data_IF_677686324996
#
_entry.id   IF_677686324996
#
_cell.length_a   1.000
_cell.length_b   1.000
_cell.length_c   1.000
_cell.angle_alpha   90.00
_cell.angle_beta   90.00
_cell.angle_gamma   90.00
#
_symmetry.space_group_name_H-M   'P 1'
#
loop_
_entity.id
_entity.type
_entity.pdbx_description
1 polymer ?
#
# COMPACT_ATOMS: atom_id res chain seq x y z
N UNK A 1 25.67 -10.76 -3.31
CA UNK A 1 24.93 -10.91 -4.67
C UNK A 1 23.53 -12.03 -4.09
N UNK A 2 22.40 -11.91 -4.51
CA UNK A 2 21.17 -13.05 -4.25
C UNK A 2 21.37 -13.41 -5.30
N UNK A 3 20.59 -14.97 -5.58
CA UNK A 3 21.05 -15.88 -6.89
C UNK A 3 18.89 -16.31 -6.38
N UNK A 4 17.88 -15.99 -7.18
CA UNK A 4 17.10 -16.21 -7.55
C UNK A 4 16.53 -17.26 -7.68
N UNK A 5 16.14 -18.22 -6.75
CA UNK A 5 15.58 -19.22 -6.85
C UNK A 5 14.96 -20.23 -8.43
N UNK A 6 13.82 -19.17 -8.37
CA UNK A 6 12.98 -19.16 -10.22
C UNK A 6 13.69 -18.54 -11.50
N UNK A 7 14.48 -17.93 -11.26
CA UNK A 7 15.10 -17.12 -12.20
C UNK A 7 16.37 -17.67 -13.21
N UNK A 8 17.30 -18.35 -11.55
CA UNK A 8 18.46 -18.79 -11.95
C UNK A 8 19.62 -17.30 -11.87
N UNK A 9 18.92 -15.85 -11.84
CA UNK A 9 19.57 -14.50 -12.04
C UNK A 9 20.20 -14.79 -10.56
N UNK A 10 21.80 -13.89 -10.90
CA UNK A 10 22.15 -13.22 -9.71
C UNK A 10 21.86 -11.84 -9.77
N UNK A 11 21.02 -11.39 -8.84
CA UNK A 11 20.73 -9.43 -8.67
C UNK A 11 21.56 -9.16 -6.95
N UNK A 12 21.40 -7.94 -7.22
CA UNK A 12 22.26 -7.40 -6.23
C UNK A 12 21.20 -7.40 -5.06
N UNK A 13 21.50 -7.41 -3.84
CA UNK A 13 20.18 -7.19 -2.44
C UNK A 13 19.41 -5.82 -2.55
N UNK A 14 19.89 -4.80 -2.90
CA UNK A 14 18.87 -3.67 -3.33
C UNK A 14 18.07 -3.60 -4.27
N UNK A 15 18.35 -4.69 -5.59
CA UNK A 15 17.57 -4.47 -6.88
C UNK A 15 16.51 -5.47 -6.25
N UNK A 16 16.52 -6.54 -5.22
CA UNK A 16 15.60 -7.77 -5.47
C UNK A 16 14.24 -7.52 -5.65
N UNK A 17 13.73 -6.16 -4.97
CA UNK A 17 12.27 -5.49 -5.23
C UNK A 17 11.91 -5.74 -6.82
N UNK A 18 13.16 -4.92 -6.84
CA UNK A 18 12.78 -4.81 -8.91
C UNK A 18 12.88 -5.63 -9.58
N UNK A 19 13.55 -6.88 -9.35
CA UNK A 19 13.52 -8.18 -9.84
C UNK A 19 12.58 -8.78 -9.83
N UNK A 20 11.98 -9.03 -8.87
CA UNK A 20 10.60 -9.34 -8.11
C UNK A 20 9.61 -9.10 -8.78
N UNK A 21 9.93 -7.80 -9.67
CA UNK A 21 8.31 -7.15 -10.31
C UNK A 21 8.42 -7.22 -11.46
N UNK A 22 9.79 -8.21 -12.20
CA UNK A 22 10.18 -7.99 -13.77
C UNK A 22 8.75 -9.17 -13.96
N UNK A 23 8.85 -9.12 -15.50
CA UNK A 23 7.98 -10.22 -16.17
C UNK A 23 8.44 -11.23 -16.26
N UNK A 24 9.41 -11.41 -16.57
CA UNK A 24 10.62 -12.60 -16.22
C UNK A 24 10.07 -13.18 -14.96
N UNK A 25 10.46 -12.76 -13.85
CA UNK A 25 10.49 -13.07 -12.68
C UNK A 25 9.17 -14.10 -12.30
N UNK A 26 8.17 -12.93 -12.81
CA UNK A 26 6.62 -13.47 -11.92
C UNK A 26 5.98 -14.53 -13.18
N UNK A 27 6.76 -14.56 -14.24
CA UNK A 27 6.36 -15.73 -15.39
C UNK A 27 7.43 -17.15 -14.84
N UNK A 28 8.01 -17.21 -14.41
CA UNK A 28 8.97 -18.00 -13.83
C UNK A 28 8.65 -18.63 -12.19
N UNK A 29 7.85 -17.53 -11.46
CA UNK A 29 7.30 -18.40 -10.06
C UNK A 29 5.85 -18.97 -10.43
N UNK A 30 5.72 -18.66 -11.56
CA UNK A 30 4.74 -19.36 -11.67
C UNK A 30 4.29 -21.09 -10.77
N UNK A 31 3.49 -21.01 -10.41
CA UNK A 31 3.28 -22.26 -9.60
C UNK A 31 1.92 -23.30 -10.02
N UNK A 32 2.30 -24.32 -10.54
CA UNK A 32 1.11 -25.12 -11.62
C UNK A 32 1.02 -26.20 -10.79
N UNK A 33 -0.31 -26.70 -10.47
CA UNK A 33 -0.20 -27.49 -9.54
C UNK A 33 -1.74 -28.79 -10.11
N UNK A 34 -1.30 -28.62 -11.68
CA UNK A 34 -2.19 -29.61 -12.95
C UNK A 34 -3.85 -29.04 -12.38
N UNK A 35 -4.59 -28.15 -11.66
CA UNK A 35 -6.01 -28.33 -12.02
C UNK A 35 -6.72 -26.93 -12.79
N UNK A 36 -7.09 -26.89 -13.53
CA UNK A 36 -7.57 -26.16 -14.87
C UNK A 36 -7.78 -24.63 -14.27
N UNK A 37 -7.91 -23.93 -13.05
CA UNK A 37 -7.95 -22.85 -12.51
C UNK A 37 -7.33 -22.82 -10.68
N UNK A 38 -6.24 -22.76 -10.73
CA UNK A 38 -6.27 -23.06 -9.14
C UNK A 38 -6.08 -21.13 -8.82
N UNK A 39 -5.99 -21.05 -7.30
CA UNK A 39 -5.85 -19.60 -6.99
C UNK A 39 -4.54 -19.55 -5.72
N UNK A 40 -3.46 -19.28 -5.79
CA UNK A 40 -2.98 -18.47 -5.19
C UNK A 40 -1.87 -17.20 -4.29
N UNK A 41 -1.76 -17.16 -3.05
CA UNK A 41 -1.49 -15.88 -2.67
C UNK A 41 0.10 -16.00 -3.23
N UNK A 42 0.70 -14.78 -4.21
CA UNK A 42 1.66 -14.40 -4.62
C UNK A 42 2.42 -13.98 -3.62
N UNK A 43 2.52 -12.88 -2.58
CA UNK A 43 3.52 -12.37 -1.48
C UNK A 43 2.16 -11.81 -1.07
N UNK A 44 2.48 -10.99 0.74
CA UNK A 44 1.65 -10.63 1.52
C UNK A 44 2.45 -9.57 2.07
N UNK A 45 2.04 -7.80 1.86
CA UNK A 45 2.64 -7.31 3.17
C UNK A 45 4.40 -6.47 2.65
N UNK A 46 4.17 -5.41 1.67
CA UNK A 46 4.69 -4.20 1.45
C UNK A 46 3.85 -2.96 0.70
N UNK A 47 3.54 -1.91 1.33
CA UNK A 47 3.43 -0.81 0.64
C UNK A 47 1.60 -1.16 0.51
N UNK A 48 0.73 -1.01 1.79
CA UNK A 48 -0.71 -1.41 1.78
C UNK A 48 -1.43 -2.47 0.79
N UNK A 49 -0.55 -3.22 0.43
CA UNK A 49 -0.94 -4.33 -0.70
C UNK A 49 -1.37 -5.62 0.31
N UNK A 50 -2.58 -5.81 0.26
CA UNK A 50 -2.90 -6.79 1.55
C UNK A 50 -3.10 -7.96 1.17
N UNK A 51 -3.36 -8.26 -0.43
CA UNK A 51 -3.12 -9.94 -1.21
C UNK A 51 -2.80 -9.80 -2.40
N UNK A 52 -2.54 -10.49 -2.82
CA UNK A 52 -2.22 -10.69 -4.90
C UNK A 52 -2.91 -11.52 -5.00
N UNK A 53 -3.71 -12.21 -5.30
CA UNK A 53 -4.39 -13.72 -5.76
C UNK A 53 -3.89 -13.36 -7.19
N UNK A 54 -3.27 -15.00 -7.84
CA UNK A 54 -3.27 -14.92 -9.34
C UNK A 54 -3.95 -15.86 -9.40
N UNK A 55 -4.44 -16.01 -10.90
CA UNK A 55 -5.84 -17.10 -11.09
C UNK A 55 -4.94 -17.53 -12.62
N UNK A 56 -4.29 -18.51 -12.60
CA UNK A 56 -3.52 -18.97 -13.86
C UNK A 56 -4.63 -19.16 -14.83
N UNK A 57 -3.96 -18.77 -16.55
CA UNK A 57 -4.62 -19.54 -17.46
C UNK A 57 -4.66 -20.99 -17.97
N UNK A 58 -5.63 -21.38 -18.69
CA UNK A 58 -5.09 -22.30 -18.85
C UNK A 58 -4.66 -23.11 -20.40
N UNK A 59 -4.11 -24.47 -20.03
CA UNK A 59 -3.22 -24.80 -21.19
C UNK A 59 -4.22 -24.93 -22.78
N UNK A 60 -5.44 -25.23 -22.91
CA UNK A 60 -6.61 -24.72 -23.62
C UNK A 60 -6.26 -23.33 -24.49
N UNK A 61 -5.97 -23.24 -25.84
CA UNK A 61 -6.23 -22.01 -26.47
C UNK A 61 -7.95 -21.28 -25.62
N UNK A 62 -7.80 -20.52 -25.47
CA UNK A 62 -8.95 -19.28 -25.16
C UNK A 62 -8.17 -17.93 -25.48
N UNK A 63 -9.45 -17.23 -25.82
CA UNK A 63 -9.50 -15.72 -26.19
C UNK A 63 -9.33 -15.07 -24.70
N UNK A 64 -8.78 -13.84 -24.54
CA UNK A 64 -8.99 -13.23 -23.36
C UNK A 64 -10.45 -13.40 -22.88
N UNK A 65 -11.39 -12.90 -24.20
CA UNK A 65 -12.54 -12.56 -23.83
C UNK A 65 -13.36 -13.77 -22.92
N UNK A 66 -12.74 -15.06 -23.86
CA UNK A 66 -13.52 -16.31 -22.88
C UNK A 66 -13.15 -17.13 -21.77
N UNK A 67 -11.79 -16.77 -21.75
CA UNK A 67 -10.94 -16.76 -20.36
C UNK A 67 -11.19 -15.77 -18.94
N UNK A 68 -11.58 -14.36 -19.17
CA UNK A 68 -12.02 -13.47 -18.58
C UNK A 68 -13.45 -13.65 -17.96
N UNK A 69 -14.41 -14.47 -19.00
CA UNK A 69 -15.78 -14.88 -18.40
C UNK A 69 -15.86 -16.26 -18.06
N UNK A 70 -14.71 -17.20 -17.82
CA UNK A 70 -14.65 -18.08 -17.60
C UNK A 70 -14.23 -18.22 -15.99
N UNK A 71 -13.45 -17.09 -14.95
CA UNK A 71 -13.26 -16.91 -14.00
C UNK A 71 -13.72 -15.94 -13.15
N UNK A 72 -15.52 -15.24 -14.12
CA UNK A 72 -15.69 -14.16 -13.75
C UNK A 72 -16.06 -14.67 -11.84
N UNK A 73 -16.88 -15.50 -11.82
CA UNK A 73 -17.37 -16.55 -10.53
C UNK A 73 -16.40 -16.18 -9.44
N UNK A 74 -15.17 -16.67 -9.74
CA UNK A 74 -14.54 -16.75 -8.95
C UNK A 74 -13.35 -15.35 -8.62
N UNK A 75 -13.01 -14.62 -9.29
CA UNK A 75 -13.32 -12.84 -8.93
C UNK A 75 -13.97 -12.49 -7.87
N UNK A 76 -15.17 -12.41 -8.80
CA UNK A 76 -15.93 -11.94 -7.71
C UNK A 76 -16.57 -12.36 -6.23
N UNK A 77 -16.19 -13.94 -6.51
CA UNK A 77 -16.48 -14.01 -4.61
C UNK A 77 -14.78 -14.05 -3.71
N UNK A 78 -13.67 -13.70 -4.40
CA UNK A 78 -12.29 -13.30 -4.24
C UNK A 78 -12.58 -11.56 -3.37
N UNK A 79 -13.12 -11.08 -4.77
CA UNK A 79 -13.34 -9.70 -4.38
C UNK A 79 -14.41 -9.58 -3.04
N UNK A 80 -15.44 -10.18 -2.88
CA UNK A 80 -16.44 -10.44 -2.25
C UNK A 80 -16.21 -10.58 -0.29
N UNK A 81 -15.07 -11.73 -0.80
CA UNK A 81 -14.31 -12.05 1.04
C UNK A 81 -13.56 -10.87 0.96
N UNK A 82 -12.59 -10.56 0.57
CA UNK A 82 -12.00 -9.42 0.88
C UNK A 82 -12.50 -7.82 1.36
N UNK A 83 -13.72 -7.52 0.48
CA UNK A 83 -14.43 -6.68 1.21
C UNK A 83 -15.06 -6.79 2.26
N UNK A 84 -15.54 -7.88 2.27
CA UNK A 84 -16.41 -8.47 3.46
C UNK A 84 -15.19 -8.25 4.71
N UNK A 85 -14.11 -8.72 4.96
CA UNK A 85 -13.00 -9.01 6.07
C UNK A 85 -12.42 -7.07 5.75
N UNK A 86 -12.20 -6.71 5.04
CA UNK A 86 -11.09 -5.14 5.12
C UNK A 86 -12.20 -3.81 5.15
N UNK A 87 -13.78 -4.24 4.40
CA UNK A 87 -14.79 -3.36 4.83
C UNK A 87 -14.47 -1.98 3.18
N UNK A 88 -13.24 -1.79 3.39
CA UNK A 88 -12.84 -1.06 1.86
C UNK A 88 -11.27 -1.38 1.36
N UNK A 89 -11.75 -1.67 0.21
CA UNK A 89 -10.31 -2.17 -0.41
C UNK A 89 -9.70 -0.57 -1.91
N UNK A 90 -8.78 -1.57 -2.84
CA UNK A 90 -8.49 -0.48 -3.80
C UNK A 90 -8.03 -1.78 -3.95
N UNK A 91 -8.68 -2.28 -5.06
CA UNK A 91 -8.25 -3.13 -6.54
C UNK A 91 -7.93 -2.70 -7.64
N UNK A 92 -6.96 -3.84 -8.04
CA UNK A 92 -6.85 -3.52 -9.92
C UNK A 92 -6.13 -4.83 -10.02
N UNK A 93 -6.66 -5.10 -11.69
CA UNK A 93 -6.64 -6.22 -12.39
C UNK A 93 -4.95 -6.08 -13.03
N UNK A 94 -4.36 -7.41 -13.81
CA UNK A 94 -3.25 -7.63 -14.37
C UNK A 94 -3.25 -8.33 -15.43
N UNK A 95 -3.87 -8.51 -16.14
CA UNK A 95 -3.42 -10.10 -17.36
C UNK A 95 -2.07 -10.34 -17.93
N UNK A 96 -1.58 -11.17 -18.08
CA UNK A 96 -0.79 -11.55 -18.63
C UNK A 96 -0.61 -12.44 -19.47
N UNK A 97 -0.02 -12.31 -20.75
CA UNK A 97 -0.40 -13.09 -21.85
C UNK A 97 0.99 -12.96 -22.50
N UNK A 98 1.48 -14.02 -23.03
CA UNK A 98 1.99 -14.23 -24.32
C UNK A 98 1.80 -14.44 -25.60
N UNK A 99 2.55 -13.46 -26.68
CA UNK A 99 2.85 -13.08 -28.02
C UNK A 99 3.44 -13.46 -28.72
N UNK A 100 3.40 -13.82 -29.89
CA UNK A 100 4.32 -14.25 -30.60
C UNK A 100 4.35 -13.56 -32.15
N UNK A 101 5.30 -13.03 -32.99
CA UNK A 101 5.40 -12.77 -34.06
C UNK A 101 6.71 -13.55 -34.88
N UNK A 102 5.70 -13.71 -36.01
CA UNK A 102 7.14 -14.35 -37.23
C UNK A 102 7.43 -13.44 -37.87
N UNK A 103 8.96 -13.27 -37.94
CA UNK A 103 9.64 -12.53 -38.94
C UNK A 103 9.75 -13.19 -40.49
N UNK A 104 9.54 -12.41 -41.18
CA UNK A 104 9.08 -12.98 -42.78
C UNK A 104 10.57 -13.76 -43.47
N UNK A 105 11.80 -12.61 -43.03
CA UNK A 105 12.91 -13.50 -43.05
C UNK A 105 14.04 -14.18 -42.74
N UNK A 106 13.39 -15.21 -41.78
CA UNK A 106 14.34 -16.29 -40.97
C UNK A 106 13.78 -17.01 -40.67
N UNK A 107 12.03 -17.12 -40.49
CA UNK A 107 11.75 -18.30 -39.94
C UNK A 107 11.90 -18.13 -38.31
N UNK A 108 12.17 -17.03 -37.83
CA UNK A 108 12.02 -17.01 -36.36
C UNK A 108 10.91 -16.48 -35.78
N UNK A 109 10.85 -17.54 -35.41
CA UNK A 109 9.50 -16.97 -34.16
C UNK A 109 9.89 -15.89 -32.72
N UNK A 110 9.47 -14.89 -32.57
CA UNK A 110 9.79 -14.00 -31.06
C UNK A 110 8.88 -14.26 -30.57
N UNK A 111 8.54 -14.60 -29.57
CA UNK A 111 8.02 -14.70 -28.36
C UNK A 111 8.10 -13.81 -26.90
N UNK A 112 6.96 -12.72 -26.76
CA UNK A 112 7.17 -12.03 -25.92
C UNK A 112 6.11 -11.77 -24.99
N UNK A 113 6.72 -11.49 -23.32
CA UNK A 113 5.43 -11.46 -22.47
C UNK A 113 4.83 -10.17 -22.31
N UNK A 114 3.73 -9.90 -22.80
CA UNK A 114 2.57 -8.19 -22.53
C UNK A 114 2.01 -8.75 -21.11
N UNK A 115 1.99 -7.39 -20.61
CA UNK A 115 0.95 -7.27 -19.70
C UNK A 115 -0.38 -6.23 -19.64
N UNK A 116 -1.39 -6.22 -19.63
CA UNK A 116 -2.10 -5.26 -19.25
C UNK A 116 -3.39 -5.02 -17.73
N UNK A 117 -2.72 -3.94 -17.31
CA UNK A 117 -3.07 -3.74 -16.18
C UNK A 117 -4.54 -3.02 -15.96
N UNK A 118 -5.13 -2.77 -14.79
CA UNK A 118 -6.36 -2.08 -14.84
C UNK A 118 -5.72 -0.58 -13.62
N UNK A 119 -6.40 0.63 -13.92
CA UNK A 119 -6.42 1.40 -12.66
C UNK A 119 -6.76 0.85 -11.28
N UNK A 120 -6.32 1.29 -10.27
CA UNK A 120 -6.90 1.01 -8.97
C UNK A 120 -8.50 1.87 -8.79
N UNK A 121 -8.89 1.25 -8.35
CA UNK A 121 -10.72 1.42 -7.99
C UNK A 121 -10.81 0.95 -6.59
N UNK A 122 -11.88 1.91 -6.05
CA UNK A 122 -11.91 1.43 -4.87
C UNK A 122 -13.63 1.03 -4.59
N UNK A 123 -13.23 -0.27 -3.89
CA UNK A 123 -14.48 -0.91 -3.83
C UNK A 123 -15.36 -1.25 -2.13
N UNK A 124 -16.38 -1.41 -1.50
CA UNK A 124 -17.42 -1.15 -0.46
C UNK A 124 -18.11 -2.21 -0.61
N UNK A 125 -18.62 -2.82 0.75
CA UNK A 125 -19.70 -3.94 1.15
C UNK A 125 -20.80 -3.31 -0.32
N UNK A 126 -20.92 -1.81 -0.65
CA UNK A 126 -22.39 -1.81 -1.18
C UNK A 126 -21.83 -1.99 -2.87
N UNK A 127 -20.59 -1.94 -2.91
CA UNK A 127 -20.34 -2.17 -4.21
C UNK A 127 -20.99 -2.91 -5.08
N UNK A 128 -21.56 -2.30 -6.73
CA UNK A 128 -21.49 -3.82 -7.20
C UNK A 128 -20.31 -4.40 -8.12
N UNK A 129 -19.89 -5.30 -7.65
CA UNK A 129 -18.99 -6.28 -7.62
C UNK A 129 -18.84 -6.80 -9.33
N UNK A 130 -20.14 -7.21 -10.10
CA UNK A 130 -20.41 -7.50 -10.67
C UNK A 130 -20.02 -6.79 -11.87
N UNK A 131 -20.76 -5.15 -11.83
CA UNK A 131 -20.64 -4.38 -13.24
C UNK A 131 -19.29 -3.93 -12.84
N UNK A 132 -18.05 -3.82 -11.44
CA UNK A 132 -16.85 -3.63 -11.41
C UNK A 132 -16.14 -4.51 -12.50
N UNK A 133 -16.33 -5.78 -12.11
CA UNK A 133 -15.50 -7.05 -13.01
C UNK A 133 -15.72 -6.63 -14.88
N UNK A 134 -17.17 -6.47 -14.83
CA UNK A 134 -17.25 -6.54 -16.01
C UNK A 134 -16.88 -5.18 -16.63
N UNK A 135 -16.61 -4.08 -16.56
CA UNK A 135 -15.87 -2.77 -17.09
C UNK A 135 -14.75 -3.19 -16.39
N UNK A 136 -13.95 -3.83 -15.81
CA UNK A 136 -12.82 -3.74 -15.67
C UNK A 136 -11.79 -4.93 -16.86
N UNK A 137 -13.02 -5.81 -17.19
CA UNK A 137 -12.51 -6.26 -18.17
C UNK A 137 -12.40 -6.25 -19.79
N UNK A 138 -13.82 -4.84 -19.89
CA UNK A 138 -13.91 -4.83 -21.46
C UNK A 138 -12.91 -3.33 -21.29
N UNK A 139 -12.06 -2.88 -20.48
CA UNK A 139 -10.89 -1.84 -20.64
C UNK A 139 -9.53 -3.02 -20.71
N UNK A 140 -9.23 -4.13 -19.99
CA UNK A 140 -8.39 -5.14 -20.63
C UNK A 140 -8.63 -5.30 -21.93
N UNK A 141 -9.99 -6.17 -22.32
CA UNK A 141 -9.97 -6.09 -23.95
C UNK A 141 -9.46 -5.33 -24.67
N UNK A 142 -9.86 -3.66 -24.39
CA UNK A 142 -9.58 -2.96 -25.44
C UNK A 142 -7.98 -2.57 -25.28
N UNK A 143 -7.30 -3.00 -24.13
CA UNK A 143 -6.10 -2.89 -24.33
C UNK A 143 -5.19 -4.30 -25.13
N UNK A 144 -5.67 -5.24 -25.09
CA UNK A 144 -5.04 -6.34 -26.12
C UNK A 144 -5.51 -6.10 -27.39
N UNK A 145 -6.63 -5.62 -27.82
CA UNK A 145 -7.00 -5.35 -29.50
C UNK A 145 -6.17 -4.06 -29.58
N UNK A 146 -6.07 -3.30 -28.88
CA UNK A 146 -5.09 -1.98 -29.48
C UNK A 146 -3.54 -2.18 -29.75
N UNK A 147 -3.09 -3.23 -29.05
CA UNK A 147 -1.84 -4.05 -28.92
C UNK A 147 -1.79 -4.94 -30.02
N UNK A 148 -2.53 -5.53 -30.38
CA UNK A 148 -2.21 -6.59 -31.86
C UNK A 148 -3.05 -4.94 -33.06
N UNK A 149 -3.57 -4.45 -33.16
CA UNK A 149 -3.44 -3.66 -34.02
C UNK A 149 -2.09 -2.73 -34.59
N UNK A 150 -1.79 -2.52 -33.08
CA UNK A 150 -0.52 -1.17 -33.39
C UNK A 150 0.96 -2.10 -33.83
N UNK A 151 1.06 -3.23 -33.96
CA UNK A 151 2.53 -4.32 -33.60
C UNK A 151 2.28 -5.04 -35.12
N UNK A 152 1.03 -4.59 -35.89
CA UNK A 152 0.78 -5.69 -37.04
C UNK A 152 1.27 -7.12 -37.46
N UNK A 153 1.34 -7.95 -36.52
CA UNK A 153 2.08 -8.82 -36.29
C UNK A 153 2.03 -10.04 -35.09
N UNK A 154 1.75 -9.28 -34.03
CA UNK A 154 1.63 -10.38 -32.93
C UNK A 154 0.14 -10.53 -32.43
N UNK A 155 0.60 -12.43 -32.37
CA UNK A 155 -0.63 -13.09 -32.52
C UNK A 155 -0.91 -13.56 -30.93
N UNK A 156 -1.72 -13.51 -30.29
CA UNK A 156 -1.67 -13.90 -28.71
C UNK A 156 -1.23 -15.72 -28.92
N UNK A 157 -0.48 -16.17 -28.18
CA UNK A 157 -0.32 -17.85 -28.47
C UNK A 157 -0.85 -18.23 -26.87
N UNK A 158 -1.16 -17.79 -25.56
CA UNK A 158 -1.26 -18.11 -24.21
C UNK A 158 -1.65 -16.91 -23.50
N UNK A 159 -2.43 -17.13 -23.06
CA UNK A 159 -2.85 -16.87 -21.59
C UNK A 159 -2.28 -17.22 -20.57
N UNK A 160 -1.17 -16.47 -19.52
CA UNK A 160 -0.50 -17.14 -18.62
C UNK A 160 -1.02 -17.06 -17.28
N UNK A 161 -1.92 -16.00 -16.78
CA UNK A 161 -2.28 -15.70 -15.35
C UNK A 161 -3.12 -14.18 -15.54
N UNK A 162 -4.03 -14.31 -14.67
CA UNK A 162 -4.51 -13.07 -14.31
C UNK A 162 -4.17 -12.62 -12.38
N UNK A 163 -3.91 -11.66 -12.30
CA UNK A 163 -2.86 -11.05 -11.16
C UNK A 163 -4.52 -10.15 -10.82
N UNK A 164 -5.03 -10.30 -9.81
CA UNK A 164 -5.78 -9.07 -8.36
C UNK A 164 -5.04 -8.81 -7.45
N UNK A 165 -4.75 -7.27 -7.33
CA UNK A 165 -3.94 -6.88 -6.36
C UNK A 165 -5.00 -6.34 -5.20
N UNK A 166 -5.25 -6.99 -4.46
CA UNK A 166 -5.96 -5.86 -3.33
C UNK A 166 -5.11 -5.26 -2.66
N UNK A 167 -5.40 -4.24 -2.06
CA UNK A 167 -4.54 -2.90 -1.58
C UNK A 167 -5.58 -2.26 -0.15
N UNK A 168 -5.21 -2.14 0.85
CA UNK A 168 -5.61 -1.43 1.96
C UNK A 168 -5.92 -0.42 1.44
N UNK A 169 -7.04 0.21 1.42
CA UNK A 169 -7.94 1.54 1.34
C UNK A 169 -8.23 1.82 2.70
N UNK A 170 -7.92 3.06 3.50
CA UNK A 170 -7.75 3.55 4.55
C UNK A 170 -8.36 4.93 4.39
N UNK A 171 -10.21 5.35 3.77
CA UNK A 171 -10.61 5.85 3.70
C UNK A 171 -10.22 7.07 4.35
N UNK A 172 -10.10 8.59 3.78
CA UNK A 172 -9.28 9.48 4.64
C UNK A 172 -11.13 10.32 4.73
N UNK A 173 -10.65 10.06 6.80
CA UNK A 173 -12.28 10.37 7.52
C UNK A 173 -12.20 11.70 8.51
N UNK A 174 -12.26 12.41 7.96
CA UNK A 174 -11.80 13.91 9.33
C UNK A 174 -13.30 13.31 10.57
N UNK A 175 -12.55 12.38 11.26
CA UNK A 175 -13.17 12.13 12.73
C UNK A 175 -13.69 13.38 13.46
N UNK A 176 -12.79 13.52 14.54
CA UNK A 176 -12.72 14.98 15.76
C UNK A 176 -11.61 15.92 15.76
N UNK A 177 -11.14 16.53 16.13
CA UNK A 177 -10.32 17.50 16.20
C UNK A 177 -8.92 16.47 16.65
N UNK A 178 -7.77 17.13 16.26
CA UNK A 178 -6.70 15.94 16.15
C UNK A 178 -5.48 17.57 16.12
N UNK A 179 -4.70 17.44 17.34
CA UNK A 179 -3.05 18.69 17.11
C UNK A 179 -2.58 19.08 16.08
N UNK A 180 -2.28 19.90 15.06
CA UNK A 180 -1.92 19.76 14.09
C UNK A 180 -0.68 19.62 14.34
N UNK A 181 0.60 18.90 13.80
CA UNK A 181 2.29 19.33 13.88
C UNK A 181 2.57 20.74 14.52
N UNK A 182 3.37 21.01 15.35
CA UNK A 182 4.19 22.60 15.75
C UNK A 182 4.44 23.08 14.58
N UNK A 183 5.39 22.56 13.68
CA UNK A 183 5.69 23.21 12.52
C UNK A 183 4.26 23.84 12.03
N UNK A 184 3.53 23.61 11.60
CA UNK A 184 1.87 24.03 10.99
C UNK A 184 1.51 24.98 11.68
N UNK A 185 1.48 24.38 13.42
CA UNK A 185 0.43 25.54 14.06
C UNK A 185 1.23 26.90 14.23
N UNK A 186 2.75 26.81 14.18
CA UNK A 186 3.30 28.01 14.24
C UNK A 186 3.52 28.74 12.81
N UNK A 187 3.28 28.38 12.25
CA UNK A 187 2.97 29.29 10.72
C UNK A 187 1.04 29.89 10.71
N UNK A 188 0.10 29.77 11.69
CA UNK A 188 -0.72 30.25 12.15
C UNK A 188 -1.67 29.83 10.44
N UNK A 189 -1.41 29.48 9.53
CA UNK A 189 -1.93 29.34 8.01
C UNK A 189 -3.01 28.05 7.84
N UNK A 190 -3.52 27.52 9.50
CA UNK A 190 -4.55 26.88 9.38
C UNK A 190 -5.52 27.13 10.32
N UNK A 191 -6.55 27.35 10.34
CA UNK A 191 -7.61 26.88 11.27
C UNK A 191 -8.27 25.85 11.94
N UNK A 192 -7.84 25.08 12.57
CA UNK A 192 -7.81 23.86 13.30
C UNK A 192 -8.90 24.10 14.68
N UNK A 193 -10.76 23.80 14.34
CA UNK A 193 -11.50 23.90 15.14
C UNK A 193 -11.63 22.70 16.00
N UNK A 194 -11.80 22.93 17.25
CA UNK A 194 -11.92 22.24 18.49
C UNK A 194 -13.33 21.43 18.76
N UNK A 195 -13.14 20.78 17.50
CA UNK A 195 -14.88 19.80 17.78
C UNK A 195 -14.40 18.15 18.48
N UNK A 196 -15.92 18.35 19.10
CA UNK A 196 -15.58 16.83 19.96
C UNK A 196 -16.91 15.94 19.46
N UNK A 197 -17.00 16.23 18.35
CA UNK A 197 -18.40 15.20 17.27
C UNK A 197 -17.59 14.69 15.79
N UNK A 198 -18.41 13.78 15.49
CA UNK A 198 -17.42 13.02 14.17
C UNK A 198 -17.39 14.22 13.06
N UNK A 199 -18.00 15.45 13.11
CA UNK A 199 -18.36 16.21 11.96
C UNK A 199 -17.04 17.17 11.63
N UNK A 200 -15.59 16.78 12.00
CA UNK A 200 -14.86 18.08 11.50
C UNK A 200 -14.20 18.37 10.20
N UNK A 201 -14.56 17.53 9.39
CA UNK A 201 -15.06 18.29 7.56
C UNK A 201 -16.01 19.66 7.95
N UNK A 202 -17.37 19.63 8.30
CA UNK A 202 -17.93 20.45 8.27
C UNK A 202 -17.93 21.92 8.93
N UNK A 203 -17.00 21.13 10.33
CA UNK A 203 -16.61 22.57 10.92
C UNK A 203 -15.24 23.24 10.38
N UNK A 204 -14.74 22.55 9.57
CA UNK A 204 -13.54 22.92 8.33
C UNK A 204 -13.95 24.06 7.28
N UNK A 205 -15.01 23.57 6.74
CA UNK A 205 -15.47 23.94 6.09
C UNK A 205 -16.48 25.51 6.21
N UNK A 206 -17.01 25.32 7.29
CA UNK A 206 -17.85 26.52 7.87
C UNK A 206 -16.33 27.48 8.49
N UNK A 207 -15.61 27.04 8.91
CA UNK A 207 -14.14 27.86 9.57
C UNK A 207 -13.76 28.78 8.24
N UNK A 208 -13.50 28.08 7.09
CA UNK A 208 -12.95 28.52 5.89
C UNK A 208 -14.14 29.61 5.43
N UNK A 209 -15.31 29.19 5.83
CA UNK A 209 -16.46 30.50 5.08
C UNK A 209 -16.99 31.83 5.62
N UNK A 210 -16.98 31.75 7.16
CA UNK A 210 -17.27 32.42 7.89
C UNK A 210 -15.44 32.82 8.89
N UNK A 211 -15.02 33.25 8.65
CA UNK A 211 -13.69 33.64 9.21
C UNK A 211 -13.93 34.57 10.38
N UNK A 212 -13.31 34.69 11.55
CA UNK A 212 -12.97 35.08 13.13
C UNK A 212 -11.72 35.52 13.02
N UNK A 213 -12.02 36.72 13.51
CA UNK A 213 -10.40 36.94 14.42
C UNK A 213 -10.11 36.89 15.28
N UNK A 214 -10.97 36.28 16.40
CA UNK A 214 -10.33 35.81 17.28
C UNK A 214 -11.17 34.61 18.18
N UNK A 215 -10.55 33.64 19.02
CA UNK A 215 -11.55 32.54 19.05
C UNK A 215 -10.90 31.65 18.34
N UNK A 216 -10.60 31.45 16.86
CA UNK A 216 -10.84 31.06 15.97
C UNK A 216 -11.15 29.40 15.80
N UNK A 217 -10.67 28.67 16.96
CA UNK A 217 -10.43 27.23 17.55
C UNK A 217 -11.54 26.58 18.07
N UNK A 218 -12.72 27.85 17.90
CA UNK A 218 -14.08 27.43 19.16
C UNK A 218 -15.04 27.04 17.75
N UNK A 219 -16.01 25.73 18.06
CA UNK A 219 -17.02 25.64 17.29
C UNK A 219 -17.99 26.77 17.64
N UNK A 220 -17.79 27.13 18.49
CA UNK A 220 -19.00 28.30 19.24
C UNK A 220 -18.69 29.69 18.46
N UNK A 221 -17.94 30.36 18.31
CA UNK A 221 -17.22 31.43 17.14
C UNK A 221 -18.03 30.81 15.79
N UNK A 222 -18.34 30.03 15.35
CA UNK A 222 -19.23 30.13 13.66
C UNK A 222 -20.57 29.39 13.96
N UNK A 223 -21.30 29.77 13.09
CA UNK A 223 -22.85 28.96 12.98
C UNK A 223 -22.79 27.38 12.98
N UNK A 224 -23.82 26.53 13.45
CA UNK A 224 -23.76 25.80 14.02
C UNK A 224 -23.63 24.99 12.09
N UNK A 225 -22.96 23.88 12.04
CA UNK A 225 -23.00 23.34 10.41
C UNK A 225 -24.10 22.92 9.76
N UNK A 226 -25.13 22.41 10.85
CA UNK A 226 -26.28 22.00 9.78
C UNK A 226 -26.91 22.60 9.44
N UNK A 227 -26.93 24.09 10.31
CA UNK A 227 -28.20 25.24 9.68
C UNK A 227 -27.28 25.56 8.38
N UNK A 228 -26.28 25.62 8.28
CA UNK A 228 -25.27 26.40 7.01
C UNK A 228 -25.70 25.44 6.16
N UNK A 229 -25.34 23.96 5.96
CA UNK A 229 -24.68 23.44 4.57
C UNK A 229 -26.13 21.92 4.98
N UNK A 230 -26.85 21.74 3.73
CA UNK A 230 -27.48 20.43 3.46
C UNK A 230 -26.65 19.49 3.68
N UNK A 231 -26.90 18.46 4.52
CA UNK A 231 -26.33 17.30 5.53
C UNK A 231 -26.62 15.94 5.24
N UNK A 232 -27.92 16.13 4.26
CA UNK A 232 -29.02 15.06 4.06
C UNK A 232 -28.33 14.06 2.92
N UNK A 233 -28.10 12.68 3.48
CA UNK A 233 -27.53 11.50 2.78
C UNK A 233 -25.57 11.43 2.60
N UNK A 234 -25.24 12.40 3.69
CA UNK A 234 -24.09 12.46 3.68
C UNK A 234 -23.13 12.20 4.99
N UNK A 235 -23.12 10.81 4.91
CA UNK A 235 -22.13 9.92 6.30
C UNK A 235 -21.46 10.79 7.39
N UNK A 236 -21.51 10.61 8.16
CA UNK A 236 -19.95 10.91 9.30
C UNK A 236 -19.43 9.78 9.82
N UNK A 237 -18.25 10.04 10.07
CA UNK A 237 -17.52 10.81 9.41
C UNK A 237 -17.27 11.35 7.78
N UNK A 238 -17.02 12.09 6.81
CA UNK A 238 -17.11 12.42 5.92
C UNK A 238 -16.19 11.65 4.85
N UNK A 239 -16.63 11.00 4.27
CA UNK A 239 -15.84 10.20 3.00
C UNK A 239 -15.43 11.28 1.76
N UNK A 240 -14.67 10.70 1.13
CA UNK A 240 -14.30 11.46 -0.10
C UNK A 240 -15.25 11.29 -1.34
N UNK A 241 -15.78 10.42 -1.15
CA UNK A 241 -17.21 10.18 -2.08
C UNK A 241 -18.75 11.04 -1.25
N UNK A 242 -18.25 11.62 -0.38
CA UNK A 242 -19.00 12.04 0.81
C UNK A 242 -18.57 13.65 0.21
N UNK A 243 -17.70 14.05 -0.30
CA UNK A 243 -16.87 15.78 -0.46
C UNK A 243 -17.99 15.87 -1.64
N UNK A 244 -17.77 14.63 -2.95
CA UNK A 244 -18.33 14.90 -4.29
C UNK A 244 -19.72 15.19 -4.35
N UNK A 245 -20.42 14.88 -3.26
CA UNK A 245 -21.71 14.86 -2.81
C UNK A 245 -22.07 16.42 -1.90
N UNK A 246 -21.57 16.36 -1.09
CA UNK A 246 -21.07 17.99 -0.16
C UNK A 246 -21.14 18.92 -1.27
N UNK A 247 -20.34 19.16 -2.59
CA UNK A 247 -19.71 19.86 -3.16
C UNK A 247 -21.33 20.35 -4.20
N UNK A 248 -21.88 19.45 -4.64
CA UNK A 248 -23.11 19.48 -5.54
C UNK A 248 -24.47 20.11 -4.89
N UNK A 249 -24.58 19.48 -3.85
CA UNK A 249 -25.31 19.72 -2.90
C UNK A 249 -25.62 21.14 -2.33
N UNK A 250 -24.21 21.39 -1.73
CA UNK A 250 -24.04 22.94 -1.40
C UNK A 250 -23.27 23.96 -1.91
N UNK A 251 -22.95 23.38 -3.47
CA UNK A 251 -22.32 24.45 -4.58
C UNK A 251 -21.27 25.13 -4.35
N UNK A 252 -20.01 23.88 -3.33
CA UNK A 252 -18.81 24.80 -2.71
C UNK A 252 -18.12 23.58 -3.74
N UNK A 253 -16.57 24.59 -3.98
CA UNK A 253 -15.77 23.67 -4.67
C UNK A 253 -14.52 23.52 -3.45
N UNK A 254 -14.67 22.26 -3.28
CA UNK A 254 -13.71 21.85 -2.15
C UNK A 254 -12.08 20.83 -2.51
N UNK A 255 -11.22 21.59 -2.29
CA UNK A 255 -9.71 20.97 -2.22
C UNK A 255 -9.44 20.63 -1.05
N UNK A 256 -8.61 19.43 -1.05
CA UNK A 256 -8.04 18.26 0.10
C UNK A 256 -6.50 18.30 -0.05
N UNK A 257 -5.89 18.24 1.45
CA UNK A 257 -4.56 18.09 0.67
C UNK A 257 -3.86 17.65 1.81
N UNK A 258 -2.95 16.77 1.90
CA UNK A 258 -2.53 16.05 3.26
C UNK A 258 -0.68 16.20 2.97
N UNK A 259 -0.43 15.71 4.16
CA UNK A 259 0.82 16.35 4.50
C UNK A 259 1.87 14.85 4.42
N UNK A 260 3.03 15.10 3.77
CA UNK A 260 4.06 14.04 3.45
C UNK A 260 4.68 13.55 4.21
N UNK A 261 5.76 12.44 4.53
CA UNK A 261 6.58 12.37 5.36
C UNK A 261 7.50 13.20 5.26
N UNK A 262 8.10 13.68 4.02
CA UNK A 262 9.26 14.65 4.02
C UNK A 262 8.31 16.10 4.32
N UNK A 263 7.71 15.80 4.97
CA UNK A 263 6.61 18.20 5.47
C UNK A 263 6.02 18.04 3.80
N UNK A 264 5.85 18.02 2.36
CA UNK A 264 5.32 18.57 1.60
C UNK A 264 4.23 18.32 1.79
N UNK A 265 3.36 19.57 1.41
CA UNK A 265 2.05 19.37 1.53
C UNK A 265 1.85 18.70 -0.91
N UNK A 266 0.47 17.76 -0.69
CA UNK A 266 0.38 17.14 -1.28
C UNK A 266 -1.10 17.30 -1.73
N UNK A 267 -1.94 17.55 -3.01
CA UNK A 267 -3.09 17.23 -3.41
C UNK A 267 -4.03 15.91 -3.28
N UNK A 268 -4.74 15.75 -2.06
CA UNK A 268 -5.45 14.30 -1.65
C UNK A 268 -6.88 14.42 -2.65
N UNK A 269 -7.38 15.62 -2.30
CA UNK A 269 -8.78 15.81 -3.80
C UNK A 269 -8.61 17.11 -4.12
N UNK A 270 -8.90 16.90 -5.23
CA UNK A 270 -8.97 18.35 -5.80
C UNK A 270 -10.39 18.86 -6.70
N UNK A 271 -11.55 19.48 -6.52
CA UNK A 271 -12.34 19.59 -6.74
C UNK A 271 -12.27 19.74 -8.69
N UNK A 272 -13.26 18.65 -9.59
CA UNK A 272 -13.35 18.57 -10.63
C UNK A 272 -14.14 19.67 -11.38
N UNK A 273 -15.29 20.17 -10.32
CA UNK A 273 -16.15 21.63 -10.83
C UNK A 273 -15.15 23.22 -10.53
N UNK A 274 -14.86 23.67 -11.63
CA UNK A 274 -15.15 24.65 -11.00
C UNK A 274 -15.97 25.67 -11.08
N UNK A 275 -17.44 25.29 -11.31
CA UNK A 275 -18.04 26.10 -11.39
C UNK A 275 -19.19 26.69 -10.82
N UNK A 276 -18.42 26.90 -9.15
CA UNK A 276 -19.37 27.03 -8.53
C UNK A 276 -18.10 28.67 -7.99
N UNK A 277 -18.65 29.76 -7.51
CA UNK A 277 -18.06 30.84 -7.19
C UNK A 277 -17.12 30.54 -5.87
N UNK A 278 -17.87 29.85 -4.82
CA UNK A 278 -16.98 29.72 -3.20
C UNK A 278 -16.28 28.29 -3.72
N UNK A 279 -15.01 28.87 -3.11
CA UNK A 279 -13.92 27.47 -3.01
C UNK A 279 -13.33 27.54 -1.28
N UNK A 280 -13.02 26.36 -1.06
CA UNK A 280 -12.15 25.83 -0.03
C UNK A 280 -11.30 24.83 -0.10
N UNK A 281 -10.10 25.29 0.43
CA UNK A 281 -8.90 24.99 0.86
C UNK A 281 -8.46 23.84 2.29
N UNK A 282 -8.64 22.78 2.30
CA UNK A 282 -8.73 21.98 3.66
C UNK A 282 -7.45 21.33 3.69
N UNK A 283 -7.07 20.86 4.82
CA UNK A 283 -5.57 20.34 4.94
C UNK A 283 -6.01 19.22 6.00
N UNK A 284 -6.17 17.64 4.92
CA UNK A 284 -6.17 16.42 5.75
C UNK A 284 -4.77 16.14 6.61
N UNK A 285 -5.30 15.68 8.01
CA UNK A 285 -3.81 15.47 8.47
C UNK A 285 -4.51 14.01 9.36
N UNK A 286 -3.57 13.30 9.47
CA UNK A 286 -3.65 12.18 10.69
C UNK A 286 -2.22 11.92 11.60
N UNK A 287 -2.97 11.66 12.58
CA UNK A 287 -2.11 11.68 13.56
C UNK A 287 -1.16 10.21 13.57
N UNK A 288 -0.35 9.93 13.15
CA UNK A 288 0.81 8.82 13.12
C UNK A 288 0.29 8.06 14.37
N UNK A 289 0.10 8.76 15.59
CA UNK A 289 0.37 7.76 16.64
C UNK A 289 -1.30 6.37 16.67
N UNK A 290 -1.65 7.40 15.55
CA UNK A 290 -3.34 6.32 15.75
C UNK A 290 -3.33 5.05 14.71
N UNK A 291 -2.13 4.76 14.20
CA UNK A 291 -1.95 3.80 13.22
C UNK A 291 -1.32 2.85 13.92
N UNK A 292 -1.83 2.57 15.10
CA UNK A 292 -1.38 0.67 15.82
C UNK A 292 -0.54 -0.12 15.37
N UNK A 293 -0.81 -0.17 13.79
CA UNK A 293 0.16 -1.16 12.85
C UNK A 293 0.88 -0.23 11.96
N UNK A 294 1.72 1.04 12.25
CA UNK A 294 2.94 1.32 12.22
C UNK A 294 3.91 1.75 12.91
N UNK A 295 3.86 1.58 13.85
CA UNK A 295 4.90 1.77 14.65
C UNK A 295 5.88 0.52 15.00
N UNK A 296 6.79 0.11 13.84
CA UNK A 296 7.41 -1.03 14.21
C UNK A 296 8.43 -0.05 15.30
N UNK A 297 8.29 -0.68 16.79
CA UNK A 297 9.48 -0.56 17.33
C UNK A 297 10.72 -1.51 17.41
N UNK A 298 11.38 -1.06 16.77
CA UNK A 298 13.02 -1.23 17.08
C UNK A 298 13.63 -1.72 18.25
N UNK A 299 13.58 -2.46 19.37
CA UNK A 299 14.47 -2.60 19.94
C UNK A 299 15.74 -3.75 20.04
N UNK A 300 16.93 -3.14 20.12
CA UNK A 300 18.20 -3.70 20.23
C UNK A 300 18.63 -3.84 21.44
N UNK A 301 19.57 -4.70 22.19
CA UNK A 301 19.46 -4.28 24.10
C UNK A 301 21.35 -4.01 23.78
N UNK A 302 21.52 -3.11 23.96
CA UNK A 302 23.25 -2.72 23.67
C UNK A 302 23.72 -2.20 22.89
N UNK A 303 22.86 -1.80 21.66
CA UNK A 303 23.45 -1.01 20.47
C UNK A 303 23.35 -0.04 20.60
N UNK A 304 23.43 1.13 19.44
CA UNK A 304 23.44 2.70 19.80
C UNK A 304 21.92 2.69 18.97
N UNK A 305 21.31 3.89 19.31
CA UNK A 305 20.16 4.36 18.45
C UNK A 305 20.23 4.72 17.16
N UNK A 306 20.98 5.06 16.77
CA UNK A 306 21.76 5.52 15.58
C UNK A 306 21.81 4.42 14.46
N UNK A 307 22.89 3.81 15.55
CA UNK A 307 22.53 1.87 14.75
C UNK A 307 21.36 1.15 14.60
N UNK A 308 20.35 0.94 15.56
CA UNK A 308 19.03 0.70 15.16
C UNK A 308 17.95 1.32 14.06
N UNK A 309 18.53 2.75 14.37
CA UNK A 309 17.34 3.65 13.35
C UNK A 309 17.64 2.69 11.87
N UNK A 310 19.04 2.44 11.75
CA UNK A 310 19.42 1.21 10.10
C UNK A 310 18.41 0.19 9.86
N UNK A 311 18.22 -0.35 10.80
CA UNK A 311 17.41 -2.14 10.91
C UNK A 311 16.16 -1.54 10.68
N UNK A 312 15.83 -2.49 9.54
CA UNK A 312 14.74 -2.64 8.97
C UNK A 312 13.68 -4.42 9.26
N UNK A 313 13.08 -4.59 9.03
CA UNK A 313 12.05 -5.81 8.76
C UNK A 313 13.09 -6.67 8.15
N UNK A 314 13.31 -6.89 7.26
CA UNK A 314 14.16 -7.70 6.31
C UNK A 314 15.37 -8.25 6.84
N UNK A 315 16.01 -7.16 7.27
CA UNK A 315 17.31 -7.54 8.55
C UNK A 315 16.90 -8.18 9.51
N UNK A 316 15.72 -8.67 10.62
CA UNK A 316 15.06 -9.22 11.48
C UNK A 316 14.71 -10.44 11.18
N UNK A 317 14.08 -10.53 9.86
CA UNK A 317 13.97 -11.82 8.68
C UNK A 317 15.36 -12.54 8.14
N UNK A 318 15.71 -12.26 7.55
CA UNK A 318 17.03 -12.49 7.14
C UNK A 318 18.09 -13.15 8.62
N UNK A 319 17.71 -12.45 9.55
CA UNK A 319 18.66 -13.01 10.50
C UNK A 319 17.90 -14.32 11.40
N UNK A 320 16.95 -14.48 11.14
CA UNK A 320 15.99 -15.87 11.30
C UNK A 320 16.01 -16.81 10.37
N UNK A 321 15.80 -16.81 9.03
CA UNK A 321 15.58 -17.61 8.08
C UNK A 321 16.82 -18.39 7.34
N UNK A 322 17.68 -17.00 7.81
CA UNK A 322 19.35 -17.51 6.51
C UNK A 322 20.60 -17.41 7.79
N UNK A 323 20.04 -17.19 9.54
CA UNK A 323 21.28 -17.32 10.09
C UNK A 323 22.03 -16.14 9.89
N UNK A 324 21.58 -14.58 9.30
CA UNK A 324 22.21 -13.95 9.20
C UNK A 324 22.60 -13.19 10.51
N UNK A 325 24.24 -12.68 10.31
CA UNK A 325 24.39 -11.88 11.88
C UNK A 325 24.85 -10.45 10.52
N UNK A 326 24.53 -9.47 11.24
CA UNK A 326 24.98 -7.86 11.20
C UNK A 326 26.38 -7.07 12.00
N UNK A 327 27.24 -6.34 11.50
CA UNK A 327 28.16 -5.96 12.66
C UNK A 327 27.65 -4.46 12.11
N UNK A 328 27.71 -3.62 12.95
CA UNK A 328 28.20 -1.65 12.62
C UNK A 328 29.40 -1.80 13.44
N UNK A 329 29.93 -0.32 13.41
CA UNK A 329 30.71 0.51 14.11
C UNK A 329 29.53 1.35 14.88
N UNK A 330 30.14 1.31 16.51
CA UNK A 330 29.49 2.50 17.45
C UNK A 330 30.75 2.93 17.86
N UNK A 331 30.69 4.32 18.16
CA UNK A 331 31.28 5.40 18.82
C UNK A 331 31.12 5.31 19.96
N UNK A 332 32.36 5.16 21.02
CA UNK A 332 32.30 5.42 22.36
C UNK A 332 32.77 5.91 23.33
N UNK A 333 32.58 6.79 23.97
CA UNK A 333 33.48 7.70 24.77
C UNK A 333 34.12 6.70 25.74
N UNK A 334 35.61 5.95 26.01
CA UNK A 334 36.24 5.32 26.98
C UNK A 334 37.29 6.35 27.81
N UNK A 335 37.17 5.78 28.95
CA UNK A 335 38.50 6.52 30.10
C UNK A 335 39.62 5.22 29.91
N UNK A 336 40.58 5.90 30.35
CA UNK A 336 41.63 4.34 30.79
C UNK A 336 42.65 5.81 31.50
N UNK A 337 42.96 5.57 32.69
CA UNK A 337 43.90 5.93 33.92
C UNK A 337 43.40 7.54 33.20
N UNK A 338 42.83 7.73 33.95
CA UNK A 338 41.51 9.30 33.69
C UNK A 338 41.77 9.56 31.94
N UNK A 339 42.21 9.34 31.36
CA UNK A 339 42.53 9.99 29.93
C UNK A 339 40.95 9.14 29.15
N UNK A 340 40.15 10.19 28.68
CA UNK A 340 38.88 9.95 27.88
C UNK A 340 39.45 10.82 26.32
N UNK A 341 39.28 9.21 25.60
CA UNK A 341 39.07 9.48 24.01
C UNK A 341 38.06 8.34 23.45
N UNK A 342 37.45 8.60 22.28
CA UNK A 342 37.03 8.16 21.33
C UNK A 342 37.29 6.87 21.13
N UNK A 343 36.68 5.60 21.40
CA UNK A 343 36.98 4.40 20.45
C UNK A 343 35.91 4.02 19.53
N UNK A 344 36.43 3.19 18.47
CA UNK A 344 35.38 2.86 17.19
C UNK A 344 35.35 1.18 17.80
N UNK A 345 34.45 0.67 18.23
CA UNK A 345 33.67 -0.49 18.40
C UNK A 345 33.30 -1.16 17.15
N UNK A 346 33.39 -2.17 16.95
CA UNK A 346 32.86 -3.08 15.33
C UNK A 346 32.05 -3.67 16.36
N UNK A 347 31.06 -3.69 16.39
CA UNK A 347 29.63 -4.80 17.26
C UNK A 347 28.82 -5.31 16.18
N UNK A 348 28.68 -6.71 16.57
CA UNK A 348 27.10 -7.67 16.63
C UNK A 348 26.36 -6.74 16.60
N UNK A 349 25.19 -6.05 15.95
CA UNK A 349 23.85 -5.85 15.73
C UNK A 349 22.92 -6.97 15.80
N UNK A 350 22.68 -7.44 15.28
CA UNK A 350 21.52 -8.49 14.87
C UNK A 350 22.10 -9.88 14.68
N UNK A 351 21.30 -10.89 15.14
CA UNK A 351 21.89 -12.80 14.84
C UNK A 351 20.61 -13.26 15.25
N UNK A 352 20.23 -14.28 14.47
CA UNK A 352 18.89 -15.42 14.71
C UNK A 352 19.21 -15.99 16.10
N UNK A 353 20.96 -16.21 16.53
CA UNK A 353 21.53 -16.83 17.69
C UNK A 353 21.31 -16.21 18.59
N UNK A 354 21.09 -16.58 20.00
CA UNK A 354 21.23 -15.49 21.46
C UNK A 354 22.00 -16.50 22.31
N UNK A 355 23.44 -16.18 22.15
CA UNK A 355 24.18 -16.73 23.29
C UNK A 355 24.23 -16.63 24.35
N UNK A 356 23.26 -15.57 25.25
CA UNK A 356 22.76 -15.65 26.33
C UNK A 356 22.11 -16.52 26.74
N UNK A 357 20.92 -17.40 26.06
CA UNK A 357 19.71 -19.02 26.24
C UNK A 357 20.03 -19.71 25.68
N UNK A 358 19.33 -20.79 25.99
CA UNK A 358 19.20 -21.86 25.19
C UNK A 358 17.90 -21.41 24.33
N UNK A 359 18.37 -21.82 22.68
CA UNK A 359 17.04 -21.85 22.27
C UNK A 359 16.68 -23.17 22.19
N UNK A 360 15.17 -23.28 21.93
CA UNK A 360 14.42 -24.36 22.05
C UNK A 360 13.94 -24.81 20.58
N UNK A 361 14.36 -26.45 20.53
CA UNK A 361 13.94 -27.40 19.17
C UNK A 361 12.95 -26.73 18.13
N UNK A 362 11.95 -26.30 18.89
CA UNK A 362 10.71 -24.92 18.20
C UNK A 362 11.38 -24.11 17.65
N UNK A 363 12.72 -23.36 17.69
CA UNK A 363 13.53 -22.52 17.21
C UNK A 363 12.98 -21.07 17.36
N UNK A 364 12.05 -20.75 18.54
CA UNK A 364 11.40 -19.48 19.35
C UNK A 364 11.38 -19.50 20.78
N UNK A 365 11.17 -20.57 21.13
CA UNK A 365 11.16 -20.43 23.15
C UNK A 365 12.68 -20.21 23.29
N UNK A 366 13.03 -19.96 24.01
CA UNK A 366 14.38 -19.46 25.29
C UNK A 366 13.99 -19.77 26.22
N UNK A 367 15.15 -20.88 27.00
CA UNK A 367 15.92 -20.89 28.14
C UNK A 367 16.56 -20.24 28.72
N UNK A 368 16.52 -19.68 30.69
CA UNK A 368 18.25 -19.36 30.69
C UNK A 368 19.04 -20.60 30.85
N UNK A 369 20.35 -20.40 30.59
CA UNK A 369 21.32 -21.84 30.85
C UNK A 369 21.10 -21.91 32.58
N UNK A 370 21.14 -23.41 32.44
CA UNK A 370 20.81 -24.02 33.82
C UNK A 370 19.65 -24.61 33.85
N UNK A 371 18.75 -23.86 33.60
CA UNK A 371 17.23 -24.37 33.58
C UNK A 371 16.87 -26.14 33.70
N UNK A 372 16.13 -26.13 33.79
CA UNK A 372 15.87 -27.90 34.59
C UNK A 372 15.25 -28.89 32.94
N UNK A 373 14.75 -28.02 32.45
CA UNK A 373 14.02 -28.19 30.86
C UNK A 373 15.22 -28.76 29.91
N UNK A 374 16.24 -27.80 29.93
CA UNK A 374 17.68 -28.07 29.62
C UNK A 374 18.53 -29.39 30.05
N UNK A 375 17.79 -30.75 28.78
CA UNK A 375 19.33 -31.65 29.54
C UNK A 375 20.40 -32.05 28.59
#
# INVERSE_FOLDING_TARGET
>A
MYKCPYCNVKVASNELIVHSRTKRHKLLCKQDDGEDYFTYVVHSAYKCRIITYRINGTSSLLTPELYLKTIAAKVNQLLQMEVESNKHIKVNLELFCTYIITKRDEDEVITDLKSFNTKNVHLQISSDLSSYYSETCANIMKKCEEFQERDSGWTLEKIEFLEINVNKYIPMRGNSFIPLPDWIQRKHACVNVKNNDNACFFWAVVSALYPVDSNSDRPTSYPCYKTVFKTTGIDLPVSVQGIKRFEVLNKINVNVYGIEKNKRIIPMYISKARNYDRQVNLLFYENAKLNEGDLTVKKNKGTSAAVVRKLNFENYRKALDCNFVSYDNMYTFTSDKHHVYTQIKRKKVLSGDDDKRYITEDGVNTLAWGHYKIK
#
